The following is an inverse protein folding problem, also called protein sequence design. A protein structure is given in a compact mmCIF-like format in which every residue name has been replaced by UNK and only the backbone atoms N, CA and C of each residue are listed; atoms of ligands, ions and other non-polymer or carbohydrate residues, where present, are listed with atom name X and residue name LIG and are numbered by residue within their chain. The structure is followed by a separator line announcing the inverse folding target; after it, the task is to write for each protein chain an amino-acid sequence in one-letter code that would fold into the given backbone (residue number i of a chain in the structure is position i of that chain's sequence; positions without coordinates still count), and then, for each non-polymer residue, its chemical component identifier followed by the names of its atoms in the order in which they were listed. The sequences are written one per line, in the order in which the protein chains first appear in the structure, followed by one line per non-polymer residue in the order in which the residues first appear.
data_IF_817388215635
#
_entry.id   IF_817388215635
#
_cell.length_a   1.000
_cell.length_b   1.000
_cell.length_c   1.000
_cell.angle_alpha   90.00
_cell.angle_beta   90.00
_cell.angle_gamma   90.00
#
_symmetry.space_group_name_H-M   'P 1'
#
loop_
_entity.id
_entity.type
_entity.pdbx_description
1 polymer ?
#
# COMPACT_ATOMS: atom_id res chain seq x y z
N UNK A 1 -20.35 -2.83 14.67
CA UNK A 1 -18.72 -2.76 14.89
C UNK A 1 -18.00 -3.54 15.60
N UNK A 2 -18.72 -4.50 16.66
CA UNK A 2 -18.56 -5.48 16.94
C UNK A 2 -17.65 -6.79 16.29
N UNK A 3 -18.93 -7.07 15.40
CA UNK A 3 -18.42 -7.75 14.25
C UNK A 3 -17.26 -7.41 13.41
N UNK A 4 -17.49 -6.48 13.31
CA UNK A 4 -16.04 -5.43 11.96
C UNK A 4 -14.66 -6.11 12.90
N UNK A 5 -14.83 -5.88 13.82
CA UNK A 5 -13.28 -6.19 15.43
C UNK A 5 -13.28 -7.68 15.04
N UNK A 6 -14.30 -8.26 15.71
CA UNK A 6 -13.84 -9.81 15.39
C UNK A 6 -13.38 -10.51 14.40
N UNK A 7 -13.40 -9.78 13.12
CA UNK A 7 -13.35 -10.35 11.75
C UNK A 7 -12.15 -9.93 11.00
N UNK A 8 -11.64 -8.52 11.64
CA UNK A 8 -10.54 -7.83 11.13
C UNK A 8 -9.50 -8.44 12.53
N UNK A 9 -9.61 -8.56 13.82
CA UNK A 9 -8.78 -8.71 14.44
C UNK A 9 -8.67 -10.63 15.03
N UNK A 10 -9.32 -11.11 15.20
CA UNK A 10 -9.59 -12.48 15.60
C UNK A 10 -9.04 -13.78 14.61
N UNK A 11 -10.07 -13.51 13.92
CA UNK A 11 -9.78 -14.35 12.43
C UNK A 11 -8.82 -13.98 11.72
N UNK A 12 -8.38 -13.06 11.54
CA UNK A 12 -7.26 -12.50 11.05
C UNK A 12 -5.90 -13.24 11.16
N UNK A 13 -5.60 -12.70 12.65
CA UNK A 13 -4.93 -13.05 13.96
C UNK A 13 -4.63 -15.07 13.62
N UNK A 14 -6.10 -16.15 13.32
CA UNK A 14 -6.36 -16.97 13.58
C UNK A 14 -5.46 -17.47 11.97
N UNK A 15 -6.26 -16.55 10.57
CA UNK A 15 -5.48 -17.33 9.54
C UNK A 15 -4.23 -16.89 8.87
N UNK A 16 -3.63 -16.15 10.18
CA UNK A 16 -2.00 -15.42 9.53
C UNK A 16 -1.53 -16.58 9.88
N UNK A 17 -1.38 -17.91 10.88
CA UNK A 17 -0.49 -19.10 10.85
C UNK A 17 -0.65 -19.46 10.00
N UNK A 18 -1.70 -19.69 8.97
CA UNK A 18 -1.40 -20.53 7.78
C UNK A 18 -1.08 -19.59 6.49
N UNK A 19 -0.82 -18.85 6.73
CA UNK A 19 -0.34 -18.13 5.67
C UNK A 19 1.43 -18.12 5.47
N UNK A 20 1.68 -19.10 4.39
CA UNK A 20 3.14 -19.37 4.66
C UNK A 20 3.96 -18.58 3.61
N UNK A 21 3.48 -17.25 2.74
CA UNK A 21 4.23 -16.31 2.30
C UNK A 21 4.70 -15.30 3.16
N UNK A 22 4.22 -15.06 4.42
CA UNK A 22 5.08 -14.46 5.60
C UNK A 22 6.37 -15.04 5.57
N UNK A 23 7.02 -16.28 5.58
CA UNK A 23 8.41 -16.04 6.25
C UNK A 23 9.37 -16.07 4.81
N UNK A 24 8.93 -15.88 3.44
CA UNK A 24 9.30 -15.62 2.44
C UNK A 24 9.60 -14.09 2.88
N UNK A 25 8.64 -13.08 3.31
CA UNK A 25 8.54 -11.43 3.07
C UNK A 25 9.45 -11.41 4.36
N UNK A 26 10.05 -12.06 5.55
CA UNK A 26 10.93 -12.07 6.50
C UNK A 26 12.33 -12.20 5.67
N UNK A 27 11.86 -13.24 4.85
CA UNK A 27 13.47 -13.66 3.89
C UNK A 27 14.29 -12.26 3.14
N UNK A 28 12.87 -11.77 2.41
CA UNK A 28 13.13 -10.61 1.35
C UNK A 28 13.74 -8.98 2.33
N UNK A 29 13.30 -9.38 3.38
CA UNK A 29 13.21 -8.02 4.63
C UNK A 29 14.41 -7.95 4.42
N UNK A 30 14.99 -9.29 5.25
CA UNK A 30 16.16 -9.19 5.70
C UNK A 30 17.88 -9.52 4.71
N UNK A 31 17.38 -9.44 3.28
CA UNK A 31 18.31 -9.00 2.37
C UNK A 31 18.29 -7.89 1.89
N UNK A 32 17.17 -7.23 1.93
CA UNK A 32 16.83 -5.89 1.70
C UNK A 32 17.48 -4.91 2.88
N UNK A 33 17.47 -5.09 4.04
CA UNK A 33 18.34 -4.63 5.08
C UNK A 33 19.79 -4.91 4.85
N UNK A 34 20.26 -5.93 4.67
CA UNK A 34 21.56 -5.93 4.59
C UNK A 34 22.28 -5.40 3.32
N UNK A 35 21.49 -5.24 2.28
CA UNK A 35 21.65 -4.39 1.09
C UNK A 35 21.79 -2.80 1.32
N UNK A 36 20.61 -2.42 1.92
CA UNK A 36 20.44 -0.66 2.16
C UNK A 36 21.46 -0.73 3.09
N UNK A 37 22.00 -0.95 3.68
CA UNK A 37 23.24 -0.94 4.87
C UNK A 37 24.69 -0.75 4.06
N UNK A 38 24.34 -1.69 2.99
CA UNK A 38 25.73 -1.09 2.12
C UNK A 38 25.72 0.06 1.42
N UNK A 39 25.30 0.56 1.29
CA UNK A 39 24.84 1.74 0.82
C UNK A 39 24.81 3.08 1.57
N UNK A 40 24.16 2.48 2.81
CA UNK A 40 23.74 4.03 3.32
C UNK A 40 24.57 3.83 4.42
N UNK A 41 24.89 4.53 5.04
CA UNK A 41 26.04 4.85 6.27
C UNK A 41 25.26 5.37 7.28
N UNK A 42 24.29 4.71 8.29
CA UNK A 42 23.30 5.86 8.77
C UNK A 42 24.22 6.11 10.26
N UNK A 43 24.10 7.49 9.84
CA UNK A 43 24.61 8.84 10.90
C UNK A 43 24.30 8.52 12.35
N UNK A 44 25.13 7.77 13.68
CA UNK A 44 24.50 7.78 14.96
C UNK A 44 23.38 9.11 15.05
N UNK A 45 23.17 10.50 14.78
CA UNK A 45 23.01 11.45 15.02
C UNK A 45 21.24 11.00 15.31
N UNK A 46 20.81 11.30 16.41
CA UNK A 46 19.20 11.64 16.57
C UNK A 46 18.86 11.90 14.94
N UNK A 47 17.50 11.46 15.57
CA UNK A 47 15.79 12.40 14.96
C UNK A 47 15.62 13.13 15.27
N UNK A 48 16.23 14.12 14.90
CA UNK A 48 15.66 15.70 14.91
C UNK A 48 14.52 16.20 14.27
N UNK A 49 13.14 17.35 14.67
CA UNK A 49 12.86 17.82 13.62
C UNK A 49 13.23 18.82 12.80
N UNK A 50 12.85 18.73 11.52
CA UNK A 50 14.15 19.68 10.60
C UNK A 50 13.55 21.29 10.80
N UNK A 51 14.80 21.89 10.88
CA UNK A 51 15.08 23.36 11.35
C UNK A 51 13.85 24.42 10.06
N UNK A 52 13.71 25.36 10.16
CA UNK A 52 12.80 26.13 9.07
C UNK A 52 14.04 26.17 8.63
N UNK A 53 15.11 26.21 8.31
CA UNK A 53 16.01 26.42 7.08
C UNK A 53 16.09 25.15 5.83
N UNK A 54 16.16 23.67 7.13
CA UNK A 54 15.78 22.68 6.02
C UNK A 54 14.08 22.51 5.25
N UNK A 55 13.56 22.89 6.06
CA UNK A 55 12.13 23.13 5.68
C UNK A 55 12.54 24.10 4.00
N UNK A 56 13.27 25.09 3.96
CA UNK A 56 13.19 26.36 3.28
C UNK A 56 14.08 25.40 2.12
N UNK A 57 15.25 24.50 2.22
CA UNK A 57 15.93 24.04 1.66
C UNK A 57 14.90 23.14 0.39
N UNK A 58 13.82 22.10 1.10
CA UNK A 58 13.15 21.06 1.12
C UNK A 58 12.27 21.88 -0.09
N UNK A 59 11.41 23.03 0.46
CA UNK A 59 10.64 23.64 -0.03
C UNK A 59 11.15 24.46 -1.76
N UNK A 60 12.49 24.94 -1.82
CA UNK A 60 13.12 25.55 -2.77
C UNK A 60 12.89 24.44 -3.82
N UNK A 61 13.93 23.36 -3.62
CA UNK A 61 13.94 22.01 -4.24
C UNK A 61 12.53 21.84 -5.00
N UNK A 62 11.48 21.33 -4.08
CA UNK A 62 10.28 20.80 -4.63
C UNK A 62 9.67 21.39 -5.48
N UNK A 63 9.34 22.96 -4.99
CA UNK A 63 8.86 23.96 -6.31
C UNK A 63 9.79 24.61 -7.28
N UNK A 64 11.40 24.37 -6.97
CA UNK A 64 11.71 25.21 -8.16
C UNK A 64 12.50 24.10 -8.89
N UNK A 65 13.29 23.48 -8.29
CA UNK A 65 13.68 22.09 -9.20
C UNK A 65 13.16 20.90 -9.56
N UNK A 66 12.58 19.97 -8.70
CA UNK A 66 11.72 18.97 -8.96
C UNK A 66 11.18 19.31 -10.22
N UNK A 67 10.02 19.87 -10.75
CA UNK A 67 9.60 19.53 -11.84
C UNK A 67 10.33 19.85 -13.14
N UNK A 68 11.47 20.35 -13.37
CA UNK A 68 13.02 19.97 -14.09
C UNK A 68 12.85 18.70 -14.12
N UNK A 69 13.55 18.20 -13.22
CA UNK A 69 13.92 16.89 -13.14
C UNK A 69 12.88 15.60 -13.29
N UNK A 70 11.82 15.97 -12.60
CA UNK A 70 10.37 14.62 -13.38
C UNK A 70 10.19 15.47 -14.69
N UNK A 71 10.37 16.16 -15.62
CA UNK A 71 10.19 16.36 -16.60
C UNK A 71 11.66 15.34 -17.94
N UNK A 72 12.59 15.75 -17.47
CA UNK A 72 13.57 14.93 -17.50
C UNK A 72 13.48 13.41 -17.55
N UNK A 73 13.17 13.13 -16.36
CA UNK A 73 12.91 11.66 -16.25
C UNK A 73 11.59 11.33 -16.88
N UNK A 74 10.37 11.85 -17.20
CA UNK A 74 9.81 10.98 -17.94
C UNK A 74 9.86 11.12 -19.05
N UNK A 75 11.02 12.02 -20.18
CA UNK A 75 11.53 11.82 -21.62
C UNK A 75 12.71 10.66 -21.86
N UNK A 76 13.17 10.54 -20.47
CA UNK A 76 14.11 9.64 -20.46
C UNK A 76 13.74 8.11 -20.60
N UNK A 77 14.05 7.49 -21.81
CA UNK A 77 13.58 5.86 -21.59
C UNK A 77 14.10 5.29 -20.68
N UNK A 78 15.51 5.22 -20.18
CA UNK A 78 16.31 4.46 -19.25
C UNK A 78 15.19 4.24 -18.10
N UNK A 79 14.86 5.86 -17.59
CA UNK A 79 13.95 6.12 -16.67
C UNK A 79 12.30 5.21 -16.52
N UNK A 80 11.96 5.61 -18.24
CA UNK A 80 10.81 4.57 -18.38
C UNK A 80 10.79 2.97 -18.47
N UNK A 81 11.92 2.63 -18.83
CA UNK A 81 12.12 1.30 -19.16
C UNK A 81 12.47 0.32 -17.05
N UNK A 82 12.94 1.38 -16.06
CA UNK A 82 13.52 0.95 -14.94
C UNK A 82 11.98 1.35 -14.44
N UNK A 83 11.32 2.11 -14.41
CA UNK A 83 9.86 2.56 -13.84
C UNK A 83 9.01 1.24 -14.76
N UNK A 84 8.80 0.87 -15.81
CA UNK A 84 7.99 -0.11 -16.19
C UNK A 84 8.45 -1.61 -15.55
N UNK A 85 10.08 -1.85 -15.40
CA UNK A 85 10.26 -3.30 -14.55
C UNK A 85 10.01 -3.21 -12.84
N UNK A 86 9.89 -1.66 -12.52
CA UNK A 86 9.77 -1.50 -10.95
C UNK A 86 7.77 -1.71 -10.73
N UNK A 87 7.03 -1.30 -11.80
CA UNK A 87 6.08 -1.40 -11.96
C UNK A 87 5.72 -2.89 -11.82
N UNK A 88 6.11 -3.58 -13.04
CA UNK A 88 5.99 -5.42 -13.13
C UNK A 88 6.19 -5.72 -11.73
N UNK A 89 7.16 -5.73 -11.69
CA UNK A 89 7.51 -6.38 -9.95
C UNK A 89 6.71 -5.99 -9.10
N UNK A 90 5.97 -4.81 -8.65
CA UNK A 90 5.58 -4.18 -7.82
C UNK A 90 3.89 -5.35 -7.73
N UNK A 91 3.81 -5.09 -9.52
CA UNK A 91 2.63 -6.13 -9.95
C UNK A 91 2.52 -7.62 -9.70
N UNK A 92 3.73 -8.61 -9.70
CA UNK A 92 3.89 -9.67 -9.51
C UNK A 92 3.70 -9.85 -7.97
N UNK A 93 4.49 -8.99 -7.20
CA UNK A 93 4.64 -9.19 -5.71
C UNK A 93 3.25 -8.86 -4.94
N UNK A 94 2.35 -7.94 -5.53
CA UNK A 94 1.07 -7.30 -5.11
C UNK A 94 -0.43 -8.82 -5.80
N UNK A 95 -0.32 -8.96 -6.86
CA UNK A 95 -0.90 -9.65 -7.26
C UNK A 95 -1.04 -11.31 -6.69
N UNK A 96 0.39 -11.74 -7.05
CA UNK A 96 0.13 -13.39 -5.84
C UNK A 96 0.09 -13.72 -4.90
N UNK A 97 0.05 -12.63 -3.99
CA UNK A 97 -0.31 -12.83 -2.73
C UNK A 97 -1.36 -13.00 -2.53
N UNK A 98 -2.09 -11.78 -3.40
CA UNK A 98 -3.70 -11.89 -3.93
C UNK A 98 -4.67 -13.01 -4.05
N UNK A 99 -4.34 -13.72 -5.13
CA UNK A 99 -4.40 -14.75 -5.61
C UNK A 99 -4.24 -15.91 -4.46
N UNK A 100 -3.32 -15.94 -4.17
CA UNK A 100 -3.04 -17.33 -3.10
C UNK A 100 -4.39 -16.87 -1.66
N UNK A 101 -4.50 -15.95 -1.78
CA UNK A 101 -5.74 -15.51 -0.64
C UNK A 101 -7.14 -15.40 -1.20
N UNK A 102 -7.13 -15.70 -2.60
CA UNK A 102 -8.98 -15.87 -3.18
C UNK A 102 -8.13 -17.39 -3.02
N UNK A 103 -7.25 -18.14 -3.26
CA UNK A 103 -7.69 -19.49 -3.61
C UNK A 103 -7.56 -20.19 -2.13
N UNK A 104 -7.29 -19.71 -0.88
CA UNK A 104 -7.41 -20.09 0.52
C UNK A 104 -9.05 -19.61 0.60
N UNK A 105 -9.74 -18.63 0.36
CA UNK A 105 -10.92 -18.36 0.81
C UNK A 105 -11.93 -19.10 -0.22
N UNK A 106 -11.24 -19.29 -0.94
CA UNK A 106 -12.42 -20.58 -2.28
C UNK A 106 -11.90 -21.99 -2.06
N UNK A 107 -11.03 -22.58 -0.94
CA UNK A 107 -10.54 -23.69 -0.71
C UNK A 107 -10.03 -24.62 -1.90
N UNK A 108 -9.41 -23.40 -2.60
CA UNK A 108 -9.00 -23.87 -3.87
C UNK A 108 -7.11 -24.43 -3.51
N UNK A 109 -6.57 -25.23 -4.08
CA UNK A 109 -5.14 -25.00 -5.01
C UNK A 109 -4.43 -25.80 -4.18
N UNK A 110 -4.88 -27.05 -3.35
CA UNK A 110 -3.95 -27.89 -2.25
C UNK A 110 -2.19 -27.70 -2.34
N UNK A 111 -1.82 -28.66 -1.85
CA UNK A 111 -0.77 -28.43 -1.66
C UNK A 111 0.50 -27.54 -2.21
N UNK A 112 0.32 -27.57 -3.50
CA UNK A 112 0.98 -26.55 -4.28
C UNK A 112 0.44 -25.66 -4.32
N UNK A 113 -0.77 -24.43 -3.84
CA UNK A 113 -1.21 -23.20 -3.76
C UNK A 113 -0.26 -22.49 -4.11
N UNK A 114 1.00 -21.81 -3.87
CA UNK A 114 1.83 -20.54 -4.18
C UNK A 114 2.12 -20.67 -5.30
N UNK A 115 3.00 -22.19 -5.94
CA UNK A 115 3.18 -21.85 -7.48
C UNK A 115 2.39 -21.80 -8.39
N UNK A 116 0.82 -22.28 -7.96
CA UNK A 116 -0.43 -22.66 -8.89
C UNK A 116 -0.61 -21.12 -8.66
N UNK A 117 -0.67 -20.29 -7.72
CA UNK A 117 -1.25 -18.60 -7.71
C UNK A 117 -0.50 -17.74 -8.70
N UNK A 118 1.05 -18.06 -9.14
CA UNK A 118 1.39 -17.40 -9.68
C UNK A 118 1.70 -18.15 -11.16
N UNK A 119 0.90 -19.17 -11.36
CA UNK A 119 0.96 -19.75 -12.62
C UNK A 119 -0.98 -19.46 -13.39
N UNK A 120 -1.52 -18.97 -12.58
CA UNK A 120 -2.91 -18.37 -12.83
C UNK A 120 -2.90 -16.76 -13.13
N UNK A 121 -1.93 -16.35 -13.02
CA UNK A 121 -2.03 -14.61 -13.01
C UNK A 121 -2.06 -14.68 -14.96
N UNK A 122 -3.25 -14.04 -15.46
CA UNK A 122 -3.09 -13.44 -16.52
C UNK A 122 -2.78 -11.61 -16.99
N UNK A 123 -2.48 -11.70 -18.34
CA UNK A 123 -2.45 -10.59 -18.82
C UNK A 123 -3.42 -9.86 -18.36
N UNK A 124 -4.51 -10.12 -18.72
CA UNK A 124 -6.08 -8.89 -18.22
C UNK A 124 -6.08 -8.95 -17.02
N UNK A 125 -5.58 -9.58 -15.89
CA UNK A 125 -5.56 -9.03 -14.85
C UNK A 125 -4.50 -7.65 -14.69
N UNK A 126 -3.14 -8.01 -15.23
CA UNK A 126 -2.19 -6.60 -15.38
C UNK A 126 -2.70 -5.62 -16.08
N UNK A 127 -3.68 -5.52 -17.01
CA UNK A 127 -3.82 -4.50 -17.70
C UNK A 127 -5.22 -3.74 -16.81
N UNK A 128 -6.26 -4.50 -16.23
CA UNK A 128 -7.19 -4.19 -15.53
C UNK A 128 -6.18 -3.35 -14.28
N UNK A 129 -4.92 -3.88 -13.72
CA UNK A 129 -3.92 -3.29 -12.54
C UNK A 129 -3.89 -2.02 -12.71
N UNK A 130 -3.41 -1.83 -14.36
CA UNK A 130 -2.27 -0.35 -14.41
C UNK A 130 -3.62 0.57 -14.60
N UNK A 131 -5.10 -0.29 -15.10
CA UNK A 131 -5.93 0.97 -15.57
C UNK A 131 -6.65 1.60 -14.14
N UNK A 132 -6.83 1.06 -13.43
CA UNK A 132 -7.43 0.96 -11.55
C UNK A 132 -6.21 2.05 -11.33
N UNK A 133 -4.78 1.70 -11.23
CA UNK A 133 -3.83 2.17 -11.15
C UNK A 133 -3.51 3.73 -11.17
N UNK A 134 -3.93 4.10 -13.17
CA UNK A 134 -4.09 4.77 -13.63
C UNK A 134 -5.14 5.84 -12.85
N UNK A 135 -6.73 5.70 -12.73
CA UNK A 135 -7.60 6.50 -12.30
C UNK A 135 -7.04 6.50 -10.56
N UNK A 136 -6.46 6.19 -9.95
CA UNK A 136 -6.43 6.68 -8.61
C UNK A 136 -5.45 7.50 -8.78
N UNK A 137 -3.94 7.35 -9.44
CA UNK A 137 -2.90 8.82 -9.66
C UNK A 137 -3.86 9.70 -10.76
N UNK A 138 -4.37 9.31 -11.25
CA UNK A 138 -4.94 10.92 -12.09
C UNK A 138 -5.71 11.54 -11.15
N UNK A 139 -6.90 11.23 -10.18
CA UNK A 139 -7.51 11.96 -9.55
C UNK A 139 -6.50 12.45 -8.26
N UNK A 140 -5.92 11.44 -7.76
CA UNK A 140 -4.85 11.63 -6.97
C UNK A 140 -3.73 12.93 -7.16
N UNK A 141 -3.51 12.98 -8.63
CA UNK A 141 -2.43 13.66 -9.26
C UNK A 141 -2.94 15.15 -9.51
N UNK A 142 -4.01 15.30 -9.99
CA UNK A 142 -5.02 16.67 -9.86
C UNK A 142 -4.98 17.12 -8.79
N UNK A 143 -5.31 16.52 -7.55
CA UNK A 143 -5.82 16.91 -6.17
C UNK A 143 -4.46 17.18 -5.61
N UNK A 144 -3.16 16.42 -5.75
CA UNK A 144 -2.15 16.73 -5.10
C UNK A 144 -1.52 18.35 -5.96
N UNK A 145 -1.31 18.49 -7.34
CA UNK A 145 -1.06 19.16 -8.10
C UNK A 145 -1.39 20.61 -7.69
N UNK A 146 -2.83 20.73 -7.42
CA UNK A 146 -3.48 22.08 -7.03
C UNK A 146 -2.88 22.44 -5.60
N UNK A 147 -2.84 21.38 -4.55
CA UNK A 147 -1.89 21.67 -3.31
C UNK A 147 -0.08 22.46 -3.88
N UNK A 148 0.00 21.69 -4.88
CA UNK A 148 1.29 21.64 -5.05
C UNK A 148 1.73 23.31 -5.57
N UNK A 149 0.71 23.82 -6.44
CA UNK A 149 0.58 25.18 -7.69
C UNK A 149 0.35 26.08 -6.14
N UNK A 150 -0.33 25.89 -5.21
CA UNK A 150 -1.32 26.66 -3.92
C UNK A 150 0.33 27.17 -3.47
N UNK A 151 0.91 25.76 -2.94
CA UNK A 151 1.92 25.64 -2.21
C UNK A 151 3.13 26.61 -2.69
N UNK A 152 3.40 26.79 -4.62
CA UNK A 152 4.25 27.23 -4.83
C UNK A 152 4.35 28.62 -4.89
N UNK A 153 3.05 29.10 -5.14
CA UNK A 153 2.65 30.70 -5.00
C UNK A 153 2.61 31.16 -3.95
N UNK A 154 2.74 30.64 -3.02
CA UNK A 154 3.04 30.88 -1.30
C UNK A 154 4.41 30.98 -1.33
N UNK A 155 5.25 29.77 -1.81
CA UNK A 155 6.80 30.08 -2.05
C UNK A 155 7.41 31.44 -2.62
N UNK A 156 7.01 31.56 -3.61
CA UNK A 156 7.43 32.76 -4.60
C UNK A 156 7.22 34.40 -3.85
N UNK A 157 6.04 34.09 -3.16
CA UNK A 157 5.52 35.39 -2.86
C UNK A 157 6.35 35.63 -1.30
N UNK A 158 6.32 34.71 -0.30
CA UNK A 158 6.61 35.04 0.63
C UNK A 158 8.39 34.14 1.23
N UNK A 159 8.49 33.35 0.06
CA UNK A 159 9.54 32.75 1.10
C UNK A 159 9.47 31.71 2.30
N UNK A 160 7.61 31.63 2.31
CA UNK A 160 7.55 30.81 3.74
C UNK A 160 8.02 29.34 3.46
N UNK A 161 8.60 28.70 4.42
CA UNK A 161 9.05 27.19 4.82
C UNK A 161 8.32 26.40 4.52
N UNK A 162 6.85 26.81 5.70
CA UNK A 162 5.53 26.13 5.53
C UNK A 162 4.62 25.95 4.73
N UNK A 163 4.79 27.00 3.14
CA UNK A 163 4.40 26.77 1.89
C UNK A 163 4.27 25.21 2.11
N UNK A 164 5.62 24.30 1.73
CA UNK A 164 5.59 23.05 1.85
C UNK A 164 4.49 22.26 2.54
N UNK A 165 3.97 22.52 3.59
CA UNK A 165 2.82 21.24 4.67
C UNK A 165 1.42 21.49 3.28
N UNK A 166 1.31 22.65 2.58
CA UNK A 166 0.21 22.44 1.85
C UNK A 166 -0.25 21.43 0.44
N UNK A 167 0.92 20.69 -0.29
CA UNK A 167 1.14 19.60 -0.27
C UNK A 167 1.58 18.48 -0.14
N UNK A 168 2.05 18.77 0.93
CA UNK A 168 2.47 17.60 2.33
C UNK A 168 0.92 17.23 2.38
N UNK A 169 0.11 18.13 3.29
CA UNK A 169 -1.24 17.57 3.82
C UNK A 169 -1.66 17.16 2.47
N UNK A 170 -1.80 17.96 2.04
CA UNK A 170 -3.17 17.18 0.51
C UNK A 170 -2.93 15.76 -0.15
N UNK A 171 -1.94 15.56 -0.10
CA UNK A 171 -1.21 14.42 -0.64
C UNK A 171 -1.14 13.35 0.30
N UNK A 172 -1.37 13.94 2.29
CA UNK A 172 -1.69 12.98 3.38
C UNK A 172 -3.35 12.69 3.72
N UNK A 173 -3.91 13.77 2.80
CA UNK A 173 -5.41 13.51 3.27
C UNK A 173 -5.91 12.41 1.79
N UNK A 174 -5.25 12.45 0.58
CA UNK A 174 -5.55 11.40 -0.54
C UNK A 174 -5.14 9.86 -0.63
N UNK A 175 -3.90 10.57 0.58
CA UNK A 175 -3.54 9.08 0.75
C UNK A 175 -3.79 7.56 0.78
N UNK A 176 -4.97 7.78 2.10
CA UNK A 176 -5.54 6.58 2.47
C UNK A 176 -6.68 5.81 1.28
N UNK A 177 -7.50 6.75 0.69
CA UNK A 177 -7.89 6.26 -0.60
C UNK A 177 -7.30 5.93 -1.59
N UNK A 178 -6.00 6.40 -1.61
CA UNK A 178 -4.83 5.84 -2.79
C UNK A 178 -4.59 4.43 -2.21
N UNK A 179 -4.41 4.17 -1.15
CA UNK A 179 -3.93 2.97 -1.02
C UNK A 179 -5.25 2.22 -0.80
N UNK A 180 -6.28 2.21 -0.33
CA UNK A 180 -7.74 1.77 -0.86
C UNK A 180 -7.31 1.40 -2.55
N UNK A 181 -7.57 2.03 -3.22
CA UNK A 181 -7.55 2.22 -4.56
C UNK A 181 -6.41 0.56 -5.20
N UNK A 182 -5.41 1.06 -4.74
CA UNK A 182 -4.20 -0.12 -4.77
C UNK A 182 -4.56 -1.19 -4.51
N UNK A 183 -5.37 -1.40 -3.54
CA UNK A 183 -5.60 -2.54 -2.34
C UNK A 183 -6.87 -2.92 -3.09
N UNK A 184 -7.85 -2.40 -3.56
CA UNK A 184 -8.98 -3.32 -4.50
C UNK A 184 -8.77 -3.27 -5.85
N UNK A 185 -8.01 -2.40 -6.50
CA UNK A 185 -7.21 -3.20 -7.99
C UNK A 185 -7.05 -4.54 -7.31
N UNK A 186 -5.99 -4.85 -6.63
CA UNK A 186 -5.56 -6.46 -6.88
C UNK A 186 -6.64 -7.03 -5.91
N UNK A 187 -7.64 -6.74 -5.44
CA UNK A 187 -8.49 -7.89 -5.08
C UNK A 187 -9.74 -7.82 -6.25
N UNK A 188 -10.15 -7.18 -6.82
CA UNK A 188 -10.99 -6.63 -7.68
C UNK A 188 -10.27 -7.68 -9.22
N UNK A 189 -8.93 -7.65 -9.55
CA UNK A 189 -8.33 -8.23 -10.49
C UNK A 189 -8.69 -9.53 -10.66
N UNK A 190 -8.43 -10.52 -9.33
CA UNK A 190 -8.44 -11.42 -9.66
C UNK A 190 -9.86 -12.09 -9.50
N UNK A 191 -10.96 -11.44 -9.44
CA UNK A 191 -12.54 -11.91 -9.70
C UNK A 191 -12.66 -12.31 -11.38
N UNK A 192 -13.19 -13.11 -11.08
CA UNK A 192 -13.66 -13.65 -11.97
C UNK A 192 -14.67 -13.07 -13.70
N UNK A 193 -14.98 -11.93 -13.23
CA UNK A 193 -16.46 -11.08 -13.35
C UNK A 193 -15.39 -10.43 -14.87
N UNK A 194 -16.32 -9.69 -15.92
CA UNK A 194 -15.32 -9.12 -17.20
C UNK A 194 -15.19 -7.36 -16.04
N UNK A 195 -14.65 -6.92 -17.50
CA UNK A 195 -13.32 -5.80 -17.13
C UNK A 195 -14.87 -4.43 -16.92
N UNK A 196 -15.66 -4.36 -17.52
CA UNK A 196 -17.05 -2.96 -16.98
C UNK A 196 -17.50 -3.29 -15.81
N UNK A 197 -17.48 -4.83 -15.48
CA UNK A 197 -18.29 -4.92 -13.43
C UNK A 197 -17.04 -5.00 -12.59
N UNK A 198 -15.36 -5.03 -13.16
CA UNK A 198 -14.85 -4.60 -12.25
C UNK A 198 -14.48 -3.00 -12.26
N UNK A 199 -14.60 -2.28 -13.65
CA UNK A 199 -14.57 -0.85 -13.43
C UNK A 199 -16.05 -0.16 -12.68
N UNK A 200 -17.13 -0.80 -12.68
CA UNK A 200 -18.23 -0.50 -12.12
C UNK A 200 -18.09 -0.50 -10.84
N UNK A 201 -17.31 -1.68 -9.91
CA UNK A 201 -17.45 -1.97 -8.89
C UNK A 201 -16.23 -0.73 -8.64
N UNK A 202 -15.12 -1.07 -8.60
CA UNK A 202 -13.77 -0.11 -8.76
C UNK A 202 -14.62 1.34 -8.48
N UNK A 203 -15.64 1.90 -9.32
CA UNK A 203 -16.26 3.05 -9.21
C UNK A 203 -17.14 3.42 -8.02
N UNK A 204 -17.65 2.68 -7.25
CA UNK A 204 -17.99 2.86 -6.20
C UNK A 204 -17.29 3.17 -4.54
N UNK A 205 -15.83 2.82 -5.04
CA UNK A 205 -14.26 3.72 -3.79
C UNK A 205 -14.83 5.00 -4.05
N UNK A 206 -15.25 6.01 -5.04
CA UNK A 206 -15.35 7.08 -4.96
C UNK A 206 -16.58 7.34 -5.16
N UNK A 207 -17.78 6.95 -5.87
CA UNK A 207 -19.37 7.25 -5.64
C UNK A 207 -20.29 6.56 -4.30
N UNK A 208 -19.59 5.70 -3.76
CA UNK A 208 -20.67 5.39 -2.85
C UNK A 208 -20.02 6.08 -1.27
N UNK A 209 -20.84 7.05 -0.83
CA UNK A 209 -20.42 7.45 0.41
C UNK A 209 -19.80 6.43 1.58
N UNK A 210 -20.59 5.84 1.69
CA UNK A 210 -20.39 4.42 2.54
C UNK A 210 -19.00 3.78 2.19
N UNK A 211 -18.80 2.94 1.07
CA UNK A 211 -17.49 2.39 0.69
C UNK A 211 -16.02 3.53 0.42
N UNK A 212 -16.16 4.82 0.36
CA UNK A 212 -15.30 6.39 0.46
C UNK A 212 -15.43 6.02 1.85
N UNK A 213 -16.14 6.04 2.98
CA UNK A 213 -15.79 6.93 4.12
C UNK A 213 -14.88 5.64 5.09
N UNK A 214 -15.51 4.39 4.88
CA UNK A 214 -15.00 3.10 5.57
C UNK A 214 -13.76 2.91 5.01
N UNK A 215 -13.68 3.20 3.87
CA UNK A 215 -12.06 2.84 2.77
C UNK A 215 -11.26 3.69 3.73
N UNK A 216 -11.68 5.03 3.85
CA UNK A 216 -10.65 6.13 3.77
C UNK A 216 -10.47 5.89 5.42
N UNK A 217 -11.53 5.69 6.53
CA UNK A 217 -10.84 5.86 7.70
C UNK A 217 -9.96 4.11 7.85
N UNK A 218 -10.13 2.92 7.22
CA UNK A 218 -9.53 1.93 7.29
C UNK A 218 -8.31 1.81 6.87
N UNK A 219 -8.22 2.62 6.23
CA UNK A 219 -6.60 2.31 5.32
C UNK A 219 -5.40 3.44 5.91
N UNK A 220 -6.57 5.11 6.67
CA UNK A 220 -5.93 5.98 7.55
C UNK A 220 -5.23 5.12 8.97
N UNK A 221 -6.34 4.12 9.63
CA UNK A 221 -6.03 3.36 10.54
C UNK A 221 -4.45 2.57 10.35
N UNK A 222 -4.55 1.68 9.12
CA UNK A 222 -3.35 1.23 8.13
C UNK A 222 -2.18 1.76 8.06
N UNK A 223 -2.43 2.68 7.70
CA UNK A 223 -0.98 3.59 7.44
C UNK A 223 -0.46 3.79 8.61
N UNK A 224 -1.57 4.67 10.04
CA UNK A 224 -0.50 4.95 11.24
C UNK A 224 -0.19 3.67 11.57
N UNK A 225 -0.47 2.47 11.60
CA UNK A 225 -0.56 1.37 12.23
C UNK A 225 1.16 0.58 11.45
N UNK A 226 1.04 0.47 10.30
CA UNK A 226 1.90 0.55 9.29
C UNK A 226 3.31 1.35 10.05
N UNK A 227 3.21 2.58 10.17
CA UNK A 227 4.00 3.42 10.14
C UNK A 227 4.80 3.41 11.38
N UNK A 228 4.00 2.97 12.76
CA UNK A 228 4.20 2.60 13.95
C UNK A 228 5.33 1.66 13.81
N UNK A 229 4.59 0.23 13.23
CA UNK A 229 5.04 -1.02 13.50
C UNK A 229 6.38 -1.96 12.00
N UNK A 230 6.07 -1.04 11.31
CA UNK A 230 7.05 -0.90 10.01
C UNK A 230 7.87 0.04 9.99
N UNK A 231 7.60 1.04 10.18
CA UNK A 231 8.47 2.09 10.21
C UNK A 231 9.37 2.59 11.50
N UNK A 232 8.66 3.03 12.26
CA UNK A 232 9.12 4.25 13.60
C UNK A 232 9.66 2.54 14.82
N UNK A 233 9.10 2.10 15.04
CA UNK A 233 9.68 0.69 15.98
C UNK A 233 10.82 -0.15 15.06
N UNK A 234 11.18 -0.39 13.39
CA UNK A 234 11.84 -0.86 13.58
C UNK A 234 13.67 0.55 13.26
N UNK A 235 13.23 1.31 13.36
CA UNK A 235 14.09 2.64 13.19
C UNK A 235 14.40 2.58 14.39
N UNK A 236 13.53 3.25 15.41
CA UNK A 236 14.21 2.70 16.93
C UNK A 236 14.93 2.29 17.15
N UNK A 237 14.41 0.63 16.77
CA UNK A 237 15.22 -0.49 17.20
C UNK A 237 16.32 -0.25 16.64
N UNK A 238 16.76 0.02 15.52
CA UNK A 238 17.92 0.41 14.40
C UNK A 238 18.74 1.20 15.40
N UNK A 239 18.75 2.65 15.39
CA UNK A 239 19.24 3.27 16.42
C UNK A 239 19.51 3.21 17.54
N UNK A 240 18.91 2.69 18.83
CA UNK A 240 18.82 2.29 20.18
C UNK A 240 19.41 0.44 20.51
N UNK A 241 19.22 -0.13 19.81
CA UNK A 241 20.07 -1.63 19.98
C UNK A 241 20.93 -1.53 19.14
N UNK A 242 22.22 -1.71 20.63
CA UNK A 242 23.35 -2.50 19.74
C UNK A 242 23.54 -3.50 19.64
N UNK A 243 22.93 -4.09 20.00
CA UNK A 243 22.96 -6.36 20.03
C UNK A 243 22.33 -6.29 18.62
N UNK A 244 23.03 -6.68 17.68
CA UNK A 244 23.21 -7.13 16.24
C UNK A 244 21.51 -8.36 15.70
N UNK A 245 21.58 -9.14 16.82
CA UNK A 245 20.55 -10.12 16.96
C UNK A 245 19.32 -9.67 17.84
N UNK A 246 18.89 -9.23 18.59
CA UNK A 246 17.91 -8.03 19.44
C UNK A 246 17.33 -7.57 18.50
N UNK A 247 18.21 -6.67 17.72
CA UNK A 247 17.91 -5.64 16.56
C UNK A 247 17.05 -6.39 15.51
N UNK A 248 17.51 -7.48 15.05
CA UNK A 248 16.83 -8.09 14.00
C UNK A 248 15.97 -8.33 13.77
N UNK A 249 16.09 -9.23 15.72
CA UNK A 249 14.53 -10.03 15.88
C UNK A 249 13.67 -8.92 16.48
N UNK A 250 13.95 -7.83 17.28
CA UNK A 250 12.63 -7.14 17.03
C UNK A 250 12.19 -5.96 15.70
N UNK A 251 13.24 -5.83 14.54
CA UNK A 251 12.39 -5.59 13.72
C UNK A 251 11.67 -6.58 12.88
N UNK A 252 12.46 -7.63 12.77
CA UNK A 252 11.27 -8.66 12.38
C UNK A 252 10.31 -8.92 13.29
N UNK A 253 10.09 -8.97 14.18
CA UNK A 253 8.64 -9.56 15.17
C UNK A 253 7.46 -8.22 14.93
N UNK A 254 8.26 -7.01 14.83
CA UNK A 254 7.43 -5.53 14.58
C UNK A 254 6.81 -5.23 13.69
N UNK A 255 7.78 -5.81 12.13
CA UNK A 255 7.40 -5.59 11.07
C UNK A 255 6.86 -6.45 10.45
N UNK A 256 7.13 -8.06 10.73
CA UNK A 256 6.47 -8.83 9.66
C UNK A 256 4.51 -9.34 10.25
N UNK A 257 4.12 -9.47 11.64
CA UNK A 257 2.86 -9.99 12.06
C UNK A 257 2.07 -8.69 11.70
N UNK A 258 2.62 -7.22 12.12
CA UNK A 258 1.83 -6.03 11.32
C UNK A 258 1.76 -6.03 9.82
N UNK A 259 2.36 -6.15 9.02
CA UNK A 259 2.36 -6.40 7.72
C UNK A 259 1.47 -7.16 7.22
N UNK A 260 1.93 -8.30 7.64
CA UNK A 260 1.04 -9.42 7.38
C UNK A 260 -0.48 -9.65 7.96
N UNK A 261 -0.61 -9.31 9.20
CA UNK A 261 -2.14 -9.08 9.39
C UNK A 261 -2.31 -7.90 9.19
N UNK A 262 -1.87 -6.64 8.88
CA UNK A 262 -2.89 -5.85 7.62
C UNK A 262 -3.17 -6.10 6.68
N UNK A 263 -2.45 -6.84 6.17
CA UNK A 263 -2.74 -7.37 4.15
C UNK A 263 -3.81 -8.68 4.60
N UNK A 264 -3.73 -9.01 5.34
CA UNK A 264 -5.39 -10.08 5.85
C UNK A 264 -6.43 -9.37 6.14
N UNK A 265 -6.23 -8.82 6.88
CA UNK A 265 -7.39 -7.61 7.81
C UNK A 265 -7.89 -6.42 6.50
N UNK A 266 -7.29 -6.35 5.54
CA UNK A 266 -7.01 -5.38 4.20
C UNK A 266 -8.16 -5.97 3.39
N UNK A 267 -7.89 -7.55 3.39
CA UNK A 267 -8.88 -8.71 1.89
C UNK A 267 -9.98 -8.37 2.88
N UNK A 268 -10.38 -9.06 3.84
CA UNK A 268 -11.24 -9.68 4.91
C UNK A 268 -12.46 -8.20 5.18
N UNK A 269 -11.87 -6.92 4.78
CA UNK A 269 -12.66 -5.56 5.30
C UNK A 269 -12.85 -5.22 4.01
N UNK A 270 -12.24 -5.77 2.36
CA UNK A 270 -12.61 -5.70 1.49
C UNK A 270 -13.80 -6.25 1.09
N UNK A 271 -14.03 -7.65 1.24
CA UNK A 271 -15.26 -8.70 1.64
C UNK A 271 -16.38 -7.96 2.23
N UNK A 272 -15.85 -7.28 3.34
CA UNK A 272 -17.33 -7.07 4.32
C UNK A 272 -18.08 -5.44 3.51
N UNK A 273 -17.09 -4.82 3.24
CA UNK A 273 -17.39 -2.94 2.84
C UNK A 273 -17.83 -3.63 1.66
N UNK A 274 -17.76 -4.52 0.66
CA UNK A 274 -18.27 -5.07 -0.76
C UNK A 274 -19.68 -7.07 -0.75
N UNK A 275 -19.58 -6.79 0.74
CA UNK A 275 -21.06 -7.62 0.74
C UNK A 275 -21.96 -7.33 0.49
N UNK A 276 -22.86 -5.68 -0.08
CA UNK A 276 -23.61 -5.88 -0.23
C UNK A 276 -23.78 -6.20 -2.30
N UNK A 277 -23.05 -5.98 -2.96
CA UNK A 277 -22.64 -6.52 -3.98
C UNK A 277 -22.73 -7.80 -4.93
N UNK A 278 -23.53 -8.31 -5.25
CA UNK A 278 -23.78 -9.43 -5.72
C UNK A 278 -22.79 -10.17 -6.25
N UNK A 279 -22.02 -9.35 -7.43
CA UNK A 279 -21.14 -9.87 -7.86
C UNK A 279 -20.19 -10.63 -7.05
N UNK A 280 -19.56 -9.89 -6.13
CA UNK A 280 -18.75 -10.04 -5.15
C UNK A 280 -19.21 -11.53 -3.83
N UNK A 281 -20.54 -11.40 -3.45
CA UNK A 281 -20.99 -11.70 -2.72
C UNK A 281 -21.00 -13.41 -3.27
N UNK A 282 -21.35 -13.93 -4.67
CA UNK A 282 -21.55 -14.95 -5.20
C UNK A 282 -20.16 -15.74 -5.48
N UNK A 283 -19.15 -15.06 -6.04
CA UNK A 283 -17.82 -15.58 -5.87
C UNK A 283 -17.08 -15.73 -4.62
N UNK A 284 -17.72 -15.26 -3.36
CA UNK A 284 -16.85 -15.85 -2.13
C UNK A 284 -17.89 -16.54 -1.43
N UNK A 285 -19.43 -16.58 -2.05
CA UNK A 285 -19.96 -17.64 -1.23
C UNK A 285 -19.61 -18.57 -0.01
N UNK A 286 -18.99 -19.22 -0.29
CA UNK A 286 -18.68 -20.51 0.63
C UNK A 286 -17.36 -19.47 1.58
N UNK A 287 -17.19 -18.08 1.57
CA UNK A 287 -16.64 -17.98 2.81
C UNK A 287 -17.84 -16.97 3.36
N UNK A 288 -18.53 -16.51 2.55
CA UNK A 288 -20.20 -15.53 3.46
C UNK A 288 -20.51 -17.09 4.49
N UNK A 289 -21.15 -17.92 3.43
CA UNK A 289 -21.44 -19.30 4.11
C UNK A 289 -21.16 -19.93 5.52
N UNK A 290 -19.35 -19.75 6.07
CA UNK A 290 -18.56 -20.22 6.90
C UNK A 290 -18.75 -18.98 8.08
N UNK A 291 -18.75 -17.85 7.46
CA UNK A 291 -18.96 -17.02 8.34
C UNK A 291 -19.99 -16.13 9.25
N UNK A 292 -21.13 -16.28 8.23
CA UNK A 292 -22.48 -15.66 8.21
C UNK A 292 -23.33 -16.59 8.28
N UNK A 293 -23.07 -17.91 7.94
CA UNK A 293 -24.09 -19.34 8.35
C UNK A 293 -23.84 -19.78 9.70
#
# INVERSE_FOLDING_TARGET
MHRLIQILVVDSIRDLIRYKSFILLVALLLIADRVLRSYVKIRPEGFEFPSSRELGIAADWLFLQAPNLVSEWLLDWRTLLVGGCLFAAKQLTSMWPTMDMRKMHRSEGGRWRILKSLQSLRWSQFVWDACAIGIVFGIGGVWAGAGWIIGREIWIQSSSPFSILLPVGMVGVVWPLAMAGFSYSSKLAVLSNGFSTKLKLFSELLKSRRVFWYSWLFYLARILISLLFVLLIPILSLLTVENFFLRILIASISATPAYSYVKMASFKFFLEVYRPYPEVATEYQRYYSRQFG
#
